data_IF_096928413421
#
_entry.id   IF_096928413421
#
_cell.length_a   1.000
_cell.length_b   1.000
_cell.length_c   1.000
_cell.angle_alpha   90.00
_cell.angle_beta   90.00
_cell.angle_gamma   90.00
#
_symmetry.space_group_name_H-M   'P 1'
#
loop_
_entity.id
_entity.type
_entity.pdbx_description
1 polymer ?
#
# COMPACT_ATOMS: atom_id res chain seq x y z
N UNK A 1 -50.97 -21.25 5.71
CA UNK A 1 -49.80 -21.67 5.24
C UNK A 1 -49.15 -20.87 4.35
N UNK A 2 -49.44 -20.27 3.16
CA UNK A 2 -49.02 -19.89 1.95
C UNK A 2 -47.82 -18.28 2.47
N UNK A 3 -47.64 -17.86 3.29
CA UNK A 3 -47.33 -16.76 3.89
C UNK A 3 -45.49 -17.10 4.97
N UNK A 4 -45.75 -18.39 5.26
CA UNK A 4 -44.59 -19.07 6.00
C UNK A 4 -43.74 -19.78 5.03
N UNK A 5 -44.11 -20.23 3.73
CA UNK A 5 -43.37 -20.27 2.81
C UNK A 5 -42.69 -19.39 2.07
N UNK A 6 -43.06 -17.96 2.27
CA UNK A 6 -42.43 -16.93 1.08
C UNK A 6 -41.64 -16.52 2.15
N UNK A 7 -41.84 -16.41 3.18
CA UNK A 7 -40.68 -16.13 4.52
C UNK A 7 -39.76 -16.83 4.20
N UNK A 8 -39.71 -18.03 4.50
CA UNK A 8 -38.71 -19.18 4.16
C UNK A 8 -37.96 -19.08 2.72
N UNK A 9 -38.54 -18.67 1.91
CA UNK A 9 -37.89 -18.68 0.89
C UNK A 9 -37.18 -17.24 0.60
N UNK A 10 -37.17 -16.22 0.93
CA UNK A 10 -36.77 -15.07 1.36
C UNK A 10 -35.92 -14.54 2.05
N UNK A 11 -35.69 -16.01 2.89
CA UNK A 11 -34.90 -16.04 4.07
C UNK A 11 -33.54 -16.76 3.09
N UNK A 12 -33.67 -17.90 2.50
CA UNK A 12 -32.80 -18.55 2.02
C UNK A 12 -31.71 -17.82 0.89
N UNK A 13 -33.10 -16.46 0.04
CA UNK A 13 -32.24 -15.99 -0.60
C UNK A 13 -31.21 -15.12 -0.32
N UNK A 14 -30.95 -14.68 0.97
CA UNK A 14 -30.60 -13.39 2.05
C UNK A 14 -29.41 -14.41 2.12
N UNK A 15 -29.13 -15.77 2.62
CA UNK A 15 -28.09 -16.50 3.12
C UNK A 15 -26.91 -16.30 1.45
N UNK A 16 -28.21 -17.11 0.65
CA UNK A 16 -27.07 -17.21 -0.47
C UNK A 16 -26.29 -16.10 -1.12
N UNK A 17 -26.70 -14.40 -0.88
CA UNK A 17 -25.93 -12.95 -0.49
C UNK A 17 -25.05 -13.13 -0.38
N UNK A 18 -24.59 -13.83 0.94
CA UNK A 18 -23.80 -13.47 2.26
C UNK A 18 -22.76 -14.72 1.91
N UNK A 19 -22.70 -15.34 0.93
CA UNK A 19 -22.18 -16.91 0.60
C UNK A 19 -21.31 -16.40 -0.74
N UNK A 20 -22.09 -15.29 -1.54
CA UNK A 20 -21.63 -14.90 -2.85
C UNK A 20 -20.05 -13.51 -2.18
N UNK A 21 -20.50 -12.90 -1.35
CA UNK A 21 -19.59 -12.00 -1.02
C UNK A 21 -18.15 -12.77 -0.37
N UNK A 22 -18.03 -14.05 -0.17
CA UNK A 22 -17.28 -13.99 0.62
C UNK A 22 -16.28 -15.07 -0.40
N UNK A 23 -16.90 -15.22 -1.50
CA UNK A 23 -15.39 -16.11 -2.90
C UNK A 23 -14.80 -14.80 -3.17
N UNK A 24 -14.63 -13.55 -3.17
CA UNK A 24 -13.64 -12.74 -3.66
C UNK A 24 -12.27 -12.48 -3.10
N UNK A 25 -12.72 -12.36 -1.44
CA UNK A 25 -11.49 -12.31 -0.63
C UNK A 25 -10.30 -13.81 -1.22
N UNK A 26 -9.55 -13.87 -2.72
CA UNK A 26 -8.50 -14.30 -3.08
C UNK A 26 -7.75 -13.17 -2.16
N UNK A 27 -7.42 -13.14 -1.19
CA UNK A 27 -6.29 -12.10 -0.46
C UNK A 27 -5.15 -12.90 -1.38
N UNK A 28 -4.28 -11.54 -2.24
CA UNK A 28 -2.91 -12.47 -2.61
C UNK A 28 -1.98 -12.81 -1.34
N UNK A 29 -1.71 -13.68 -1.26
CA UNK A 29 -1.10 -14.48 -0.21
C UNK A 29 0.02 -13.22 -0.94
N UNK A 30 0.65 -12.09 0.06
CA UNK A 30 1.80 -11.75 -0.02
C UNK A 30 2.45 -12.20 0.70
N UNK A 31 3.97 -12.58 0.18
CA UNK A 31 4.99 -13.80 0.96
C UNK A 31 5.90 -12.86 1.99
N UNK A 32 5.45 -13.05 3.07
CA UNK A 32 6.65 -12.31 4.19
C UNK A 32 7.72 -13.36 5.21
N UNK A 33 8.05 -12.52 5.44
CA UNK A 33 9.36 -12.67 6.01
C UNK A 33 9.69 -12.41 7.65
N UNK A 34 9.57 -12.72 8.80
CA UNK A 34 9.77 -11.94 9.77
C UNK A 34 11.29 -11.35 9.93
N UNK A 35 11.40 -10.20 10.53
CA UNK A 35 13.06 -9.20 10.52
C UNK A 35 13.14 -9.56 11.79
N UNK A 36 14.67 -9.47 12.19
CA UNK A 36 15.25 -10.11 13.55
C UNK A 36 15.41 -8.59 13.98
N UNK A 37 16.03 -8.67 15.39
CA UNK A 37 16.53 -7.81 15.99
C UNK A 37 18.12 -7.19 15.06
N UNK A 38 18.04 -5.95 15.28
CA UNK A 38 17.43 -5.08 15.68
C UNK A 38 16.35 -4.75 14.16
N UNK A 39 15.52 -4.42 15.10
CA UNK A 39 13.81 -4.36 13.96
C UNK A 39 14.26 -3.02 13.08
N UNK A 40 13.99 -3.41 11.48
CA UNK A 40 13.86 -2.39 10.60
C UNK A 40 12.87 -1.80 10.95
N UNK A 41 12.51 0.22 10.60
CA UNK A 41 11.99 0.40 9.93
C UNK A 41 11.93 1.16 9.21
N UNK A 42 10.17 1.93 8.81
CA UNK A 42 10.10 3.39 7.70
C UNK A 42 9.44 3.94 8.27
N UNK A 43 9.37 5.49 7.97
CA UNK A 43 8.39 6.48 7.52
C UNK A 43 9.03 7.14 6.55
N UNK A 44 7.84 7.94 6.42
CA UNK A 44 7.43 9.05 4.93
C UNK A 44 7.63 10.19 5.36
N UNK A 45 8.48 10.86 4.35
CA UNK A 45 8.67 12.35 4.63
C UNK A 45 7.81 12.68 3.11
N UNK A 46 7.34 13.97 3.22
CA UNK A 46 6.95 14.23 1.33
C UNK A 46 7.29 16.00 1.51
N UNK A 47 7.86 15.70 0.48
CA UNK A 47 8.29 17.07 -0.22
C UNK A 47 7.76 17.83 -1.08
N UNK A 48 7.36 18.95 -1.22
CA UNK A 48 6.75 19.44 -2.52
C UNK A 48 8.27 19.87 -3.50
N UNK A 49 7.77 19.10 -4.88
CA UNK A 49 9.09 19.59 -5.71
C UNK A 49 8.90 21.24 -6.48
N UNK A 50 9.88 21.87 -6.25
CA UNK A 50 9.38 23.28 -6.47
C UNK A 50 8.99 23.48 -8.56
N UNK A 51 9.31 22.29 -9.26
CA UNK A 51 8.90 22.52 -10.37
C UNK A 51 7.52 21.60 -10.80
N UNK A 52 7.24 20.45 -10.54
CA UNK A 52 6.48 19.34 -10.40
C UNK A 52 6.21 18.26 -9.35
N UNK A 53 5.41 17.54 -9.05
CA UNK A 53 5.19 16.70 -8.32
C UNK A 53 5.49 16.63 -6.62
N UNK A 54 5.79 15.52 -6.16
CA UNK A 54 6.61 15.64 -4.78
C UNK A 54 7.53 14.37 -4.29
N UNK A 55 8.90 14.95 -4.05
CA UNK A 55 9.99 14.06 -3.51
C UNK A 55 8.95 13.68 -2.31
N UNK A 56 9.25 11.85 -2.28
CA UNK A 56 9.09 10.80 -1.17
C UNK A 56 10.37 10.51 -0.68
N UNK A 57 10.56 10.92 0.45
CA UNK A 57 12.06 10.38 1.64
C UNK A 57 11.38 9.34 2.64
N UNK A 58 11.93 7.84 2.17
CA UNK A 58 11.70 6.56 3.14
C UNK A 58 12.86 7.09 3.94
N UNK A 59 12.57 7.22 5.14
CA UNK A 59 13.51 7.51 6.31
C UNK A 59 13.49 6.36 7.00
N UNK A 60 14.32 5.42 6.98
CA UNK A 60 14.54 4.15 7.38
C UNK A 60 15.68 4.04 8.60
N UNK A 61 15.49 2.81 9.51
CA UNK A 61 16.31 2.77 10.43
C UNK A 61 16.81 1.08 10.50
N UNK A 62 17.99 0.49 10.82
CA UNK A 62 18.08 -0.46 10.67
C UNK A 62 18.08 -1.95 9.08
N UNK A 63 17.70 -0.86 8.23
CA UNK A 63 17.56 -1.15 6.88
C UNK A 63 18.47 -0.99 5.93
N UNK A 64 19.06 -1.66 4.76
CA UNK A 64 19.98 -1.73 4.05
C UNK A 64 19.21 -1.08 2.77
N UNK A 65 19.35 -0.27 1.57
CA UNK A 65 18.74 -0.74 0.46
C UNK A 65 20.02 -1.28 -0.43
N UNK A 66 19.31 -2.58 -1.23
CA UNK A 66 20.56 -3.68 -2.18
C UNK A 66 19.96 -3.54 -3.25
N UNK A 67 19.58 -2.70 -3.91
CA UNK A 67 19.15 -3.22 -5.53
C UNK A 67 20.10 -3.70 -6.41
N UNK A 68 21.18 -4.25 -6.22
CA UNK A 68 21.94 -5.06 -6.54
C UNK A 68 21.82 -6.69 -6.22
N UNK A 69 20.92 -6.95 -5.38
CA UNK A 69 20.86 -8.16 -4.85
C UNK A 69 19.17 -8.45 -5.08
N UNK A 70 18.53 -7.78 -5.16
CA UNK A 70 16.60 -7.89 -5.66
C UNK A 70 16.91 -9.37 -6.69
N UNK A 71 15.70 -9.84 -6.28
CA UNK A 71 15.38 -11.70 -7.10
C UNK A 71 16.56 -12.35 -6.40
N UNK A 72 17.36 -12.07 -5.80
CA UNK A 72 18.31 -13.07 -5.11
C UNK A 72 17.93 -13.48 -3.93
N UNK A 73 19.28 -13.90 -3.23
CA UNK A 73 18.96 -14.55 -1.51
C UNK A 73 18.65 -13.38 -0.94
N UNK A 74 18.17 -14.09 0.39
CA UNK A 74 17.50 -12.66 1.34
C UNK A 74 18.75 -12.08 2.70
N UNK A 75 19.32 -11.31 2.48
CA UNK A 75 20.23 -11.09 3.79
C UNK A 75 19.11 -10.48 4.48
N UNK A 76 19.33 -10.74 5.80
CA UNK A 76 18.28 -10.05 6.60
C UNK A 76 18.19 -8.45 6.82
N UNK A 77 17.30 -7.70 7.15
CA UNK A 77 17.42 -6.42 7.29
C UNK A 77 17.84 -5.66 5.69
N UNK A 78 17.81 -6.15 4.91
CA UNK A 78 18.12 -5.30 3.33
C UNK A 78 17.59 -5.92 2.39
N UNK A 79 17.08 -5.09 1.36
CA UNK A 79 16.03 -5.17 0.26
C UNK A 79 15.62 -4.26 -0.20
N UNK A 80 14.46 -4.04 -0.67
CA UNK A 80 13.84 -2.77 -1.16
C UNK A 80 12.44 -1.98 -0.53
N UNK A 81 11.70 -1.04 -1.39
CA UNK A 81 11.18 -0.93 -0.95
C UNK A 81 9.64 -1.34 -1.77
N UNK A 82 8.58 -1.01 -1.65
CA UNK A 82 7.48 -0.76 -1.82
C UNK A 82 6.94 0.58 -2.02
N UNK A 83 6.29 1.12 -3.01
CA UNK A 83 5.35 2.67 -2.55
C UNK A 83 4.06 2.15 -3.15
N UNK A 84 2.85 2.26 -2.74
CA UNK A 84 1.63 2.26 -3.14
C UNK A 84 1.06 3.83 -3.10
N UNK A 85 0.45 3.92 -4.52
CA UNK A 85 -0.47 5.24 -4.72
C UNK A 85 -1.40 5.25 -4.74
N UNK A 86 -2.61 5.66 -4.02
CA UNK A 86 -3.61 5.27 -3.83
C UNK A 86 -3.76 3.36 -4.88
N UNK A 87 -3.11 2.79 -4.10
CA UNK A 87 -3.31 1.25 -4.15
C UNK A 87 -2.26 0.55 -5.26
N UNK A 88 -2.00 1.74 -6.28
CA UNK A 88 -1.08 1.09 -6.88
C UNK A 88 0.78 1.13 -6.58
N UNK A 89 1.20 0.11 -7.08
CA UNK A 89 2.44 -0.16 -6.49
C UNK A 89 3.37 0.07 -7.03
N UNK A 90 4.56 0.11 -6.85
CA UNK A 90 5.69 0.89 -7.35
C UNK A 90 6.73 0.10 -6.43
N UNK A 91 8.12 -0.52 -7.40
CA UNK A 91 9.79 -0.63 -6.53
C UNK A 91 10.33 0.26 -6.10
N UNK A 92 10.59 0.08 -5.42
CA UNK A 92 11.82 1.76 -4.71
C UNK A 92 13.11 0.83 -4.40
N UNK A 93 14.30 1.50 -4.84
CA UNK A 93 15.40 0.84 -4.84
C UNK A 93 16.24 1.57 -4.05
N UNK A 94 15.85 2.87 -3.38
CA UNK A 94 16.87 3.79 -2.80
C UNK A 94 15.87 4.50 -1.89
N UNK A 95 16.47 5.29 -1.12
CA UNK A 95 15.18 6.60 0.05
C UNK A 95 14.76 7.52 -0.32
N UNK A 96 14.49 7.64 -1.72
CA UNK A 96 14.11 8.11 -2.63
C UNK A 96 13.28 8.03 -3.96
N UNK A 97 11.87 8.33 -3.86
CA UNK A 97 11.34 8.54 -5.04
C UNK A 97 10.17 9.52 -5.04
N UNK A 98 10.37 9.90 -6.89
CA UNK A 98 9.66 11.16 -6.86
C UNK A 98 7.60 10.53 -7.63
N UNK A 99 6.93 11.47 -7.06
CA UNK A 99 5.50 11.30 -7.69
C UNK A 99 5.78 12.30 -8.34
N UNK A 100 5.41 12.65 -9.98
CA UNK A 100 4.93 13.40 -10.84
C UNK A 100 3.40 14.08 -10.46
N UNK A 101 2.99 15.07 -10.35
CA UNK A 101 1.14 15.85 -10.36
C UNK A 101 0.09 14.68 -11.11
N UNK A 102 0.64 14.14 -12.21
CA UNK A 102 -0.20 13.47 -12.95
C UNK A 102 -0.27 12.23 -12.44
N UNK A 103 0.22 11.69 -11.49
CA UNK A 103 -0.22 10.22 -10.67
C UNK A 103 -0.83 10.56 -9.64
N UNK A 104 -0.94 12.07 -8.64
CA UNK A 104 -1.57 12.19 -7.89
C UNK A 104 -3.15 12.91 -8.32
N UNK A 105 -4.27 11.71 -8.79
CA UNK A 105 -5.40 11.19 -9.48
C UNK A 105 -6.61 12.06 -8.32
N UNK A 106 -6.12 11.93 -7.27
CA UNK A 106 -7.04 12.37 -6.59
C UNK A 106 -7.21 13.30 -5.13
N UNK A 107 -7.84 14.11 -4.96
CA UNK A 107 -8.19 15.41 -3.98
C UNK A 107 -7.08 14.72 -2.98
N UNK A 108 -7.21 13.73 -2.22
CA UNK A 108 -6.34 13.25 -1.05
C UNK A 108 -5.70 12.01 -1.89
N UNK A 109 -4.48 11.44 -2.43
CA UNK A 109 -3.69 10.53 -2.45
C UNK A 109 -2.87 10.09 -1.66
N UNK A 110 -3.56 8.78 -1.39
CA UNK A 110 -2.91 8.10 0.20
C UNK A 110 -1.43 7.23 -0.50
N UNK A 111 -0.27 7.30 0.36
CA UNK A 111 0.77 6.66 0.03
C UNK A 111 0.99 5.81 1.04
N UNK A 112 1.61 4.39 0.54
CA UNK A 112 1.94 3.19 1.23
C UNK A 112 2.96 3.22 1.51
N UNK A 113 4.02 3.00 2.33
CA UNK A 113 5.41 2.44 1.74
C UNK A 113 5.82 1.29 2.89
N UNK A 114 6.29 -0.28 2.33
CA UNK A 114 6.74 -1.12 3.07
C UNK A 114 8.12 -1.40 2.76
N UNK A 115 8.79 -2.40 3.55
CA UNK A 115 10.20 -3.06 3.54
C UNK A 115 9.96 -4.37 3.13
N UNK A 116 10.84 -4.27 2.23
CA UNK A 116 10.46 -5.77 1.46
C UNK A 116 12.11 -6.35 0.99
N UNK A 117 11.76 -7.91 1.48
CA UNK A 117 13.49 -8.77 1.64
C UNK A 117 13.69 -8.52 -0.05
N UNK A 118 14.93 -8.81 -0.74
CA UNK A 118 15.78 -9.37 -1.64
C UNK A 118 14.58 -10.25 -3.04
N UNK A 119 13.68 -10.97 -2.15
CA UNK A 119 12.62 -12.28 -2.76
C UNK A 119 11.38 -11.51 -2.95
N UNK A 120 11.13 -10.36 -2.61
CA UNK A 120 10.10 -9.34 -2.98
C UNK A 120 9.07 -9.55 -1.17
N UNK A 121 9.56 -11.00 -0.44
CA UNK A 121 8.43 -11.24 0.75
C UNK A 121 8.72 -9.91 1.70
N UNK A 122 7.17 -9.40 2.17
CA UNK A 122 7.22 -8.10 2.89
C UNK A 122 8.06 -8.63 4.12
N UNK A 123 8.35 -8.01 5.08
CA UNK A 123 9.24 -7.55 6.23
C UNK A 123 8.06 -7.43 7.50
N UNK A 124 7.63 -8.48 8.68
CA UNK A 124 6.95 -7.97 9.60
C UNK A 124 7.86 -8.78 10.77
N UNK A 125 6.90 -7.64 11.86
CA UNK A 125 7.05 -7.93 12.85
C UNK A 125 6.12 -8.56 13.65
N UNK A 126 5.91 -9.55 14.57
CA UNK A 126 4.56 -10.56 14.98
C UNK A 126 3.97 -10.18 13.80
N UNK A 127 3.81 -10.92 12.81
CA UNK A 127 3.21 -11.05 11.94
C UNK A 127 2.51 -9.45 11.28
N UNK A 128 2.87 -8.15 11.60
CA UNK A 128 2.62 -7.10 11.36
C UNK A 128 3.44 -6.70 9.95
N UNK A 129 3.45 -5.87 9.09
CA UNK A 129 3.96 -5.50 8.20
C UNK A 129 5.03 -4.23 8.72
N UNK A 130 6.34 -4.28 8.60
CA UNK A 130 6.83 -2.78 8.61
C UNK A 130 6.74 -1.84 7.29
N UNK A 131 5.26 -0.86 7.84
CA UNK A 131 4.93 0.10 6.97
C UNK A 131 5.06 1.74 7.45
N UNK A 132 5.26 2.22 6.52
CA UNK A 132 4.27 3.58 7.23
C UNK A 132 3.38 3.97 5.90
N UNK A 133 2.31 4.89 6.15
CA UNK A 133 1.32 5.53 5.98
C UNK A 133 1.23 7.28 5.91
N UNK A 134 1.33 7.68 4.86
CA UNK A 134 1.39 9.40 4.31
C UNK A 134 0.11 9.36 2.97
N UNK A 135 0.09 10.81 3.19
CA UNK A 135 -0.75 11.63 2.06
C UNK A 135 -0.68 12.81 1.88
N UNK A 136 -0.49 12.92 0.15
CA UNK A 136 -0.64 13.93 -0.68
C UNK A 136 -1.85 14.80 -0.83
N UNK A 137 -2.20 16.00 -0.24
CA UNK A 137 -3.21 17.08 -0.86
C UNK A 137 -3.00 17.30 -2.06
N UNK A 138 -3.72 17.01 -3.51
CA UNK A 138 -3.55 17.73 -4.72
C UNK A 138 -4.23 18.86 -4.53
N UNK A 139 -3.57 19.93 -4.92
CA UNK A 139 -4.05 21.54 -4.45
C UNK A 139 -4.70 21.97 -5.67
N UNK A 140 -3.92 21.15 -7.21
CA UNK A 140 -4.55 21.09 -8.39
C UNK A 140 -6.26 20.89 -8.68
N UNK A 141 -6.13 20.02 -7.86
CA UNK A 141 -7.94 19.41 -8.23
C UNK A 141 -9.03 19.97 -7.20
N UNK A 142 -8.46 20.47 -5.97
CA UNK A 142 -9.24 21.71 -5.30
C UNK A 142 -9.44 22.94 -6.14
N UNK A 143 -8.92 23.60 -7.12
CA UNK A 143 -9.02 24.51 -7.61
C UNK A 143 -10.20 24.60 -9.05
N UNK A 144 -10.27 23.41 -9.64
CA UNK A 144 -11.38 22.46 -10.57
C UNK A 144 -13.03 23.21 -10.37
N UNK A 145 -12.76 22.62 -9.30
CA UNK A 145 -14.34 23.19 -8.33
C UNK A 145 -14.82 24.40 -8.55
N UNK A 146 -13.49 25.42 -7.67
CA UNK A 146 -13.79 26.44 -7.89
C UNK A 146 -13.53 27.39 -8.98
N UNK A 147 -13.16 26.99 -9.87
CA UNK A 147 -13.49 28.36 -11.34
C UNK A 147 -14.49 27.88 -12.13
N UNK A 148 -15.61 27.33 -11.72
CA UNK A 148 -16.46 26.53 -12.48
C UNK A 148 -17.92 27.47 -11.98
N UNK A 149 -17.88 28.18 -11.18
CA UNK A 149 -18.99 29.27 -11.04
C UNK A 149 -18.89 30.48 -12.09
#
# INVERSE_FOLDING_TARGET
MRFINILLLILSLLTLQVYAQQKDAKGHSHKSIEAKNPYPSVDIKVIKDAKSGYNIQLVTKNFKFTPEKVSKENIMNEGHAHIYINGNKNRVYSEWYHIEDEKLTQPINQIRATLNANDHAEYTVNSRPIEAIGAIKNENIGNWYNNKK
#
